data_IF_218975185049
#
_entry.id   IF_218975185049
#
_cell.length_a   1.000
_cell.length_b   1.000
_cell.length_c   1.000
_cell.angle_alpha   90.00
_cell.angle_beta   90.00
_cell.angle_gamma   90.00
#
_symmetry.space_group_name_H-M   'P 1'
#
loop_
_entity.id
_entity.type
_entity.pdbx_description
1 polymer ?
#
# COMPACT_ATOMS: atom_id res chain seq x y z
N UNK A 1 -4.62 16.54 -3.37
CA UNK A 1 -5.23 16.47 -1.58
C UNK A 1 -4.35 16.10 -0.71
N UNK A 2 -4.26 14.66 -0.71
CA UNK A 2 -4.46 14.12 0.76
C UNK A 2 -3.30 14.70 1.81
N UNK A 3 -2.05 15.55 1.37
CA UNK A 3 -0.98 16.08 2.78
C UNK A 3 -1.70 17.39 3.06
N UNK A 4 -2.55 18.82 1.74
CA UNK A 4 -3.01 19.46 2.51
C UNK A 4 -4.58 19.25 3.21
N UNK A 5 -5.41 18.20 2.49
CA UNK A 5 -6.53 17.83 3.56
C UNK A 5 -6.29 17.19 4.93
N UNK A 6 -5.21 16.46 4.67
CA UNK A 6 -4.69 15.48 6.29
C UNK A 6 -4.06 17.12 7.00
N UNK A 7 -3.25 18.00 6.66
CA UNK A 7 -3.25 19.20 6.93
C UNK A 7 -3.82 20.05 7.84
N UNK A 8 -4.76 20.56 7.17
CA UNK A 8 -6.53 20.98 7.01
C UNK A 8 -7.84 20.58 8.13
N UNK A 9 -7.75 19.30 7.77
CA UNK A 9 -8.56 18.31 8.91
C UNK A 9 -8.07 17.60 9.97
N UNK A 10 -6.76 17.53 9.48
CA UNK A 10 -6.45 16.45 11.08
C UNK A 10 -6.31 17.58 12.09
N UNK A 11 -6.59 18.02 12.72
CA UNK A 11 -6.88 19.22 13.79
C UNK A 11 -7.11 18.34 14.59
N UNK A 12 -6.95 18.80 15.97
CA UNK A 12 -7.44 17.96 17.45
C UNK A 12 -9.14 18.28 17.62
N UNK A 13 -9.55 17.62 18.02
CA UNK A 13 -10.97 17.82 18.35
C UNK A 13 -11.25 18.94 19.18
N UNK A 14 -12.70 19.63 19.36
CA UNK A 14 -12.79 20.76 20.27
C UNK A 14 -12.35 20.12 21.39
N UNK A 15 -13.43 19.48 21.34
CA UNK A 15 -13.36 18.85 22.93
C UNK A 15 -11.86 18.16 23.90
N UNK A 16 -10.77 18.07 23.28
CA UNK A 16 -9.33 17.68 23.29
C UNK A 16 -9.16 17.76 24.76
N UNK A 17 -9.14 18.64 25.27
CA UNK A 17 -8.71 18.47 26.81
C UNK A 17 -9.76 17.87 28.04
N UNK A 18 -11.01 17.59 27.69
CA UNK A 18 -11.97 16.16 28.20
C UNK A 18 -11.30 15.19 27.65
N UNK A 19 -10.98 14.95 26.71
CA UNK A 19 -10.93 13.13 25.72
C UNK A 19 -9.64 12.68 26.33
N UNK A 20 -8.60 13.94 26.73
CA UNK A 20 -7.51 13.18 27.44
C UNK A 20 -6.88 13.10 29.06
N UNK A 21 -8.27 13.21 29.72
CA UNK A 21 -8.55 12.60 31.19
C UNK A 21 -9.10 11.64 30.88
N UNK A 22 -9.31 10.78 30.23
CA UNK A 22 -10.15 9.50 30.13
C UNK A 22 -8.87 8.39 30.42
N UNK A 23 -9.39 7.64 31.48
CA UNK A 23 -8.18 6.88 31.76
C UNK A 23 -7.61 5.83 31.02
N UNK A 24 -8.51 5.51 29.67
CA UNK A 24 -7.75 4.74 28.39
C UNK A 24 -6.60 5.54 27.78
N UNK A 25 -6.48 6.92 27.84
CA UNK A 25 -5.64 7.31 27.27
C UNK A 25 -4.45 7.88 28.27
N UNK A 26 -4.55 7.62 29.71
CA UNK A 26 -3.39 8.08 30.53
C UNK A 26 -2.02 7.54 30.22
N UNK A 27 -1.68 6.03 29.72
CA UNK A 27 -1.00 5.57 29.44
C UNK A 27 -0.30 6.34 28.36
N UNK A 28 -1.03 6.48 27.54
CA UNK A 28 -0.61 7.25 26.21
C UNK A 28 0.45 8.81 26.35
N UNK A 29 -0.26 9.65 27.61
CA UNK A 29 0.29 10.55 28.16
C UNK A 29 1.28 10.65 28.66
N UNK A 30 1.61 8.80 29.68
CA UNK A 30 2.95 8.81 30.00
C UNK A 30 3.96 8.70 29.17
N UNK A 31 3.83 8.35 28.08
CA UNK A 31 4.73 7.75 26.85
C UNK A 31 5.71 8.93 26.80
N UNK A 32 5.04 10.34 26.40
CA UNK A 32 5.45 11.52 26.16
C UNK A 32 5.05 11.21 24.81
N UNK A 33 4.45 12.50 24.19
CA UNK A 33 3.99 12.55 22.49
C UNK A 33 3.20 13.50 22.54
N UNK A 34 3.14 13.87 21.11
CA UNK A 34 1.54 14.33 20.47
C UNK A 34 1.05 13.63 20.15
N UNK A 35 -0.74 13.66 20.36
CA UNK A 35 -1.24 13.05 20.37
C UNK A 35 -2.38 13.20 19.89
N UNK A 36 -2.69 12.81 18.43
CA UNK A 36 -3.87 13.02 17.39
C UNK A 36 -4.82 12.55 18.14
N UNK A 37 -6.16 12.91 18.38
CA UNK A 37 -7.08 12.91 18.75
C UNK A 37 -8.20 13.05 18.23
N UNK A 38 -8.87 12.31 17.46
CA UNK A 38 -10.11 12.82 16.34
C UNK A 38 -11.26 13.40 16.73
N UNK A 39 -11.67 12.60 18.16
CA UNK A 39 -12.75 12.67 18.73
C UNK A 39 -13.01 10.88 19.24
N UNK A 40 -14.24 10.96 19.89
CA UNK A 40 -14.72 9.87 20.57
C UNK A 40 -15.35 9.02 19.68
N UNK A 41 -14.92 7.55 20.15
CA UNK A 41 -15.90 6.65 18.77
C UNK A 41 -17.08 7.01 18.43
N UNK A 42 -17.51 7.32 17.44
CA UNK A 42 -18.78 7.80 16.64
C UNK A 42 -18.80 9.55 16.16
N UNK A 43 -17.83 10.08 16.65
CA UNK A 43 -17.68 11.52 16.65
C UNK A 43 -16.71 11.93 16.12
N UNK A 44 -15.75 11.75 14.88
CA UNK A 44 -14.71 12.32 14.99
C UNK A 44 -14.24 13.50 14.55
N UNK A 45 -15.36 14.17 14.37
CA UNK A 45 -15.92 15.80 14.12
C UNK A 45 -15.23 15.96 12.51
N UNK A 46 -14.38 16.52 12.19
CA UNK A 46 -13.68 17.07 10.86
C UNK A 46 -13.07 16.43 10.48
N UNK A 47 -12.68 14.87 10.70
CA UNK A 47 -11.73 13.79 9.86
C UNK A 47 -13.12 13.01 9.43
N UNK A 48 -13.96 12.83 9.58
CA UNK A 48 -14.86 12.55 8.67
C UNK A 48 -15.35 12.68 7.07
N UNK A 49 -14.98 14.38 7.25
CA UNK A 49 -14.74 14.90 5.67
C UNK A 49 -13.94 14.75 4.93
N UNK A 50 -12.74 14.58 5.59
CA UNK A 50 -11.44 13.86 5.01
C UNK A 50 -11.49 12.79 4.67
N UNK A 51 -11.46 11.99 5.69
CA UNK A 51 -11.77 10.46 4.81
C UNK A 51 -12.97 10.62 3.68
N UNK A 52 -14.62 11.37 3.44
CA UNK A 52 -15.63 11.20 2.33
C UNK A 52 -14.73 11.75 1.50
N UNK A 53 -13.71 12.58 1.22
CA UNK A 53 -12.87 13.17 0.45
C UNK A 53 -12.30 12.51 -0.69
N UNK A 54 -11.62 11.50 0.59
CA UNK A 54 -10.53 10.59 0.33
C UNK A 54 -11.39 9.43 -0.40
N UNK A 55 -12.18 8.89 0.02
CA UNK A 55 -13.10 7.57 -0.68
C UNK A 55 -14.05 8.26 -1.96
N UNK A 56 -13.87 9.42 -2.14
CA UNK A 56 -14.95 10.15 -3.44
C UNK A 56 -13.08 10.12 -4.61
N UNK A 57 -12.22 10.56 -4.54
CA UNK A 57 -11.25 10.81 -4.91
C UNK A 57 -10.71 9.33 -5.67
N UNK A 58 -10.79 8.39 -4.87
CA UNK A 58 -10.55 6.99 -4.85
C UNK A 58 -11.63 6.40 -6.54
N UNK A 59 -12.99 6.72 -5.77
CA UNK A 59 -14.06 6.36 -6.17
C UNK A 59 -14.07 6.85 -8.15
N UNK A 60 -13.57 8.32 -8.06
CA UNK A 60 -13.51 9.22 -9.19
C UNK A 60 -12.13 8.23 -9.77
N UNK A 61 -10.88 8.57 -9.25
CA UNK A 61 -9.67 7.95 -10.12
C UNK A 61 -9.61 6.44 -10.56
N UNK A 62 -10.00 5.67 -9.72
CA UNK A 62 -9.99 4.34 -9.64
C UNK A 62 -10.31 3.71 -11.11
N UNK A 63 -11.66 4.25 -11.50
CA UNK A 63 -12.33 3.73 -13.03
C UNK A 63 -12.04 4.08 -13.95
N UNK A 64 -11.27 5.50 -14.14
CA UNK A 64 -10.37 5.49 -15.27
C UNK A 64 -8.74 4.60 -15.31
N UNK A 65 -8.49 4.48 -14.13
CA UNK A 65 -7.49 3.91 -14.30
C UNK A 65 -7.31 2.54 -14.92
N UNK A 66 -8.75 1.94 -13.91
CA UNK A 66 -8.95 0.56 -14.51
C UNK A 66 -9.18 0.70 -16.04
N UNK A 67 -10.13 1.47 -16.89
CA UNK A 67 -10.29 1.64 -18.33
C UNK A 67 -9.56 1.58 -18.90
N UNK A 68 -8.07 2.73 -18.95
CA UNK A 68 -6.89 2.62 -19.51
C UNK A 68 -6.20 1.65 -19.38
N UNK A 69 -6.23 1.26 -18.22
CA UNK A 69 -5.37 -0.52 -18.20
C UNK A 69 -5.95 -1.43 -18.72
N UNK A 70 -7.21 -1.65 -19.03
CA UNK A 70 -8.02 -2.52 -19.92
C UNK A 70 -7.83 -2.26 -21.29
N UNK A 71 -8.31 -0.62 -21.72
CA UNK A 71 -8.06 -0.32 -23.70
C UNK A 71 -6.47 -0.51 -23.62
N UNK A 72 -5.60 -0.25 -22.61
CA UNK A 72 -4.01 -0.62 -22.95
C UNK A 72 -4.03 -2.62 -23.40
N UNK A 73 -4.79 -3.02 -22.87
CA UNK A 73 -4.82 -4.53 -22.60
C UNK A 73 -5.40 -5.14 -23.78
N UNK A 74 -6.49 -4.19 -24.31
CA UNK A 74 -7.21 -4.56 -25.42
C UNK A 74 -6.47 -4.25 -26.49
N UNK A 75 -5.79 -3.21 -26.70
CA UNK A 75 -5.44 -3.03 -28.10
C UNK A 75 -3.66 -3.64 -28.12
N UNK A 76 -3.11 -3.60 -26.97
CA UNK A 76 -2.28 -4.96 -27.16
C UNK A 76 -2.84 -6.11 -27.70
N UNK A 77 -3.71 -6.91 -27.12
CA UNK A 77 -4.06 -7.96 -27.70
C UNK A 77 -4.93 -8.02 -28.88
N UNK A 78 -5.63 -6.70 -29.36
CA UNK A 78 -5.68 -6.79 -30.85
C UNK A 78 -4.60 -6.18 -31.71
N UNK A 79 -3.78 -5.76 -31.59
CA UNK A 79 -2.32 -5.75 -32.13
C UNK A 79 -1.67 -7.00 -32.45
N UNK A 80 -2.18 -8.14 -31.62
CA UNK A 80 -1.42 -9.27 -31.71
C UNK A 80 -1.46 -10.22 -32.89
N UNK A 81 -2.50 -9.74 -33.96
CA UNK A 81 -2.71 -10.58 -34.93
C UNK A 81 -1.79 -10.00 -36.13
N UNK A 82 -1.52 -8.53 -36.36
CA UNK A 82 0.08 -7.41 -36.72
C UNK A 82 1.09 -7.29 -36.39
N UNK A 83 1.60 -8.66 -35.25
CA UNK A 83 2.35 -8.55 -34.93
C UNK A 83 3.52 -9.44 -35.63
N UNK A 84 3.95 -9.38 -36.50
CA UNK A 84 5.36 -9.54 -37.46
C UNK A 84 6.05 -8.32 -37.22
N UNK A 85 6.17 -7.65 -36.96
CA UNK A 85 6.93 -6.40 -36.33
C UNK A 85 7.59 -5.40 -35.14
N UNK A 86 6.89 -6.37 -33.94
CA UNK A 86 7.09 -6.28 -32.63
C UNK A 86 7.77 -7.61 -32.17
N UNK A 87 9.17 -7.26 -31.81
CA UNK A 87 10.08 -8.55 -30.97
C UNK A 87 9.27 -8.80 -29.69
N UNK A 88 9.25 -10.68 -30.02
CA UNK A 88 7.54 -11.50 -29.00
C UNK A 88 8.51 -11.07 -27.79
N UNK A 89 10.04 -10.79 -27.60
CA UNK A 89 10.74 -10.53 -26.30
C UNK A 89 9.99 -9.24 -25.67
N UNK A 90 10.28 -8.20 -26.31
CA UNK A 90 8.84 -6.83 -25.90
C UNK A 90 7.88 -6.91 -25.45
N UNK A 91 7.23 -7.67 -26.02
CA UNK A 91 5.74 -8.06 -25.71
C UNK A 91 5.34 -9.00 -24.59
N UNK A 92 6.10 -10.17 -24.59
CA UNK A 92 6.10 -10.62 -23.45
C UNK A 92 6.69 -9.89 -22.33
N UNK A 93 7.41 -8.75 -22.29
CA UNK A 93 7.73 -8.09 -21.24
C UNK A 93 7.14 -7.16 -20.70
N UNK A 94 5.65 -6.62 -21.61
CA UNK A 94 5.09 -5.85 -21.49
C UNK A 94 3.39 -6.36 -20.60
N UNK A 95 3.58 -7.67 -21.23
CA UNK A 95 2.11 -8.61 -20.46
C UNK A 95 2.42 -8.83 -18.93
N UNK A 96 3.80 -9.35 -18.17
CA UNK A 96 4.06 -9.46 -17.54
C UNK A 96 4.18 -8.42 -16.51
N UNK A 97 4.51 -7.02 -16.63
CA UNK A 97 4.44 -6.21 -16.17
C UNK A 97 3.00 -5.41 -15.64
N UNK A 98 2.06 -5.43 -16.84
CA UNK A 98 0.35 -5.04 -16.51
C UNK A 98 0.11 -6.83 -15.43
N UNK A 99 0.41 -7.72 -15.44
CA UNK A 99 0.08 -9.12 -14.59
C UNK A 99 0.60 -8.20 -13.21
N UNK A 100 1.78 -7.65 -13.17
CA UNK A 100 1.97 -7.65 -12.00
C UNK A 100 1.53 -6.07 -11.10
N UNK A 101 1.08 -4.94 -12.25
CA UNK A 101 0.28 -4.20 -11.76
C UNK A 101 -1.29 -4.23 -11.83
N UNK A 102 -1.46 -5.40 -12.58
CA UNK A 102 -3.01 -5.64 -11.56
C UNK A 102 -2.88 -6.55 -10.40
N UNK A 103 -1.90 -7.49 -10.44
CA UNK A 103 -1.70 -7.97 -8.77
C UNK A 103 -1.59 -6.96 -7.53
N UNK A 104 -0.88 -6.05 -7.67
CA UNK A 104 -0.10 -4.78 -6.71
C UNK A 104 -2.00 -4.03 -6.85
N UNK A 105 -2.56 -4.18 -7.78
CA UNK A 105 -3.96 -3.32 -7.67
C UNK A 105 -4.70 -4.10 -6.80
N UNK A 106 -4.38 -5.50 -6.95
CA UNK A 106 -5.14 -6.23 -6.46
C UNK A 106 -4.91 -6.39 -5.01
N UNK A 107 -3.42 -6.38 -4.48
CA UNK A 107 -2.73 -6.09 -2.81
C UNK A 107 -2.87 -5.20 -2.64
N UNK A 108 -3.10 -3.27 -3.13
CA UNK A 108 -3.44 -2.28 -2.54
C UNK A 108 -5.15 -2.70 -2.32
N UNK A 109 -5.82 -2.96 -2.96
CA UNK A 109 -7.28 -3.00 -2.63
C UNK A 109 -7.37 -3.91 -1.12
N UNK A 110 -6.34 -5.38 -1.27
CA UNK A 110 -6.73 -6.12 0.15
C UNK A 110 -6.12 -5.36 1.09
N UNK A 111 -4.86 -4.15 1.19
CA UNK A 111 -4.16 -4.24 2.29
C UNK A 111 -4.06 -2.56 2.54
N UNK A 112 -4.71 -1.79 1.50
CA UNK A 112 -5.18 -0.23 1.54
C UNK A 112 -6.23 -0.12 1.82
N UNK A 113 -7.50 -0.46 0.63
CA UNK A 113 -8.62 -0.29 0.61
C UNK A 113 -9.41 -1.10 2.08
N UNK A 114 -9.48 -2.30 2.08
CA UNK A 114 -10.00 -2.86 3.36
C UNK A 114 -9.68 -2.76 4.85
N UNK A 115 -8.54 -2.50 4.94
CA UNK A 115 -8.18 -1.93 6.27
C UNK A 115 -8.87 -0.56 6.57
N UNK A 116 -8.21 0.28 5.70
CA UNK A 116 -8.86 2.12 5.98
C UNK A 116 -10.42 1.53 6.05
N UNK A 117 -11.30 0.72 4.90
CA UNK A 117 -12.53 0.19 5.16
C UNK A 117 -13.40 0.01 6.68
N UNK A 118 -12.35 -0.90 7.30
CA UNK A 118 -12.46 -1.50 7.92
C UNK A 118 -12.56 -0.50 9.44
N UNK A 119 -11.42 0.77 9.58
CA UNK A 119 -10.69 1.61 10.48
C UNK A 119 -11.93 2.57 10.47
N UNK A 120 -12.47 3.22 9.05
CA UNK A 120 -13.71 4.19 9.02
C UNK A 120 -15.19 3.64 9.17
N UNK A 121 -15.44 1.99 9.62
CA UNK A 121 -16.12 1.14 10.04
C UNK A 121 -16.80 1.41 11.37
N UNK A 122 -15.43 1.19 12.35
CA UNK A 122 -15.53 1.40 13.81
C UNK A 122 -15.46 2.92 13.83
N UNK A 123 -14.89 3.75 12.88
CA UNK A 123 -15.02 4.91 13.27
C UNK A 123 -16.60 5.41 13.41
N UNK A 124 -17.55 5.23 12.68
CA UNK A 124 -18.84 5.50 12.55
C UNK A 124 -19.95 4.81 13.21
N UNK A 125 -19.50 3.52 13.37
CA UNK A 125 -20.48 2.30 14.48
C UNK A 125 -19.41 1.99 15.47
N UNK A 126 -20.21 2.63 16.72
CA UNK A 126 -19.73 1.93 17.76
C UNK A 126 -19.24 0.76 18.21
N UNK A 127 -18.15 0.41 18.33
CA UNK A 127 -17.45 -1.35 18.81
C UNK A 127 -18.50 -1.79 19.88
N UNK A 128 -19.06 -1.33 20.22
CA UNK A 128 -19.61 -1.64 22.10
C UNK A 128 -20.89 -2.90 22.11
N UNK A 129 -21.16 -3.19 20.66
CA UNK A 129 -21.55 -4.80 20.13
C UNK A 129 -20.80 -6.04 20.28
N UNK A 130 -19.26 -5.65 20.22
CA UNK A 130 -18.07 -6.38 19.34
C UNK A 130 -17.40 -7.04 20.70
N UNK A 131 -17.23 -8.18 21.41
CA UNK A 131 -16.53 -8.27 22.91
C UNK A 131 -15.18 -7.72 22.40
N UNK A 132 -13.72 -7.57 23.43
CA UNK A 132 -13.21 -6.42 23.39
C UNK A 132 -12.04 -8.05 23.05
N UNK A 133 -11.77 -9.66 23.34
CA UNK A 133 -11.14 -10.20 23.34
C UNK A 133 -11.28 -10.19 21.63
N UNK A 134 -12.09 -9.96 20.40
CA UNK A 134 -11.81 -9.91 19.26
C UNK A 134 -11.22 -8.39 18.64
N UNK A 135 -11.90 -7.29 19.55
CA UNK A 135 -11.32 -6.19 18.91
C UNK A 135 -10.25 -6.16 19.00
N UNK A 136 -8.90 -6.28 19.73
CA UNK A 136 -7.65 -6.25 20.05
C UNK A 136 -6.86 -6.77 19.01
N UNK A 137 -7.07 -7.99 18.74
CA UNK A 137 -6.42 -9.06 17.95
C UNK A 137 -6.36 -8.52 16.56
N UNK A 138 -8.06 -8.05 15.98
CA UNK A 138 -8.41 -7.42 14.83
C UNK A 138 -8.09 -6.09 14.55
N UNK A 139 -7.50 -5.57 15.49
CA UNK A 139 -7.09 -4.17 15.23
C UNK A 139 -5.62 -4.59 14.52
N UNK A 140 -4.68 -5.36 15.69
CA UNK A 140 -3.33 -5.61 15.64
C UNK A 140 -3.36 -6.02 14.05
N UNK A 141 -3.69 -7.12 13.16
CA UNK A 141 -3.94 -8.35 12.01
C UNK A 141 -3.94 -6.40 11.16
N UNK A 142 -5.55 -5.80 11.46
CA UNK A 142 -5.46 -4.73 10.57
C UNK A 142 -4.42 -3.55 10.31
N UNK A 143 -3.78 -3.32 11.42
CA UNK A 143 -2.73 -2.35 11.22
C UNK A 143 -1.22 -3.09 10.78
N UNK A 144 -1.43 -4.24 10.83
CA UNK A 144 -0.56 -5.16 10.41
C UNK A 144 -0.42 -5.06 8.80
N UNK A 145 -1.78 -5.30 8.23
CA UNK A 145 -1.86 -5.50 6.63
C UNK A 145 -1.65 -3.85 5.69
N UNK A 146 -2.14 -3.09 6.83
CA UNK A 146 -2.34 -1.57 6.75
C UNK A 146 -0.62 -1.04 6.17
N UNK A 147 0.27 -1.17 7.38
CA UNK A 147 1.66 -1.12 7.00
C UNK A 147 2.63 -1.99 6.17
N UNK A 148 2.03 -2.63 6.09
CA UNK A 148 2.81 -4.18 4.87
C UNK A 148 2.79 -3.18 3.50
N UNK A 149 1.17 -2.86 2.90
CA UNK A 149 0.77 -1.91 1.96
C UNK A 149 1.88 -1.04 1.38
N UNK A 150 2.94 -0.42 1.80
CA UNK A 150 4.34 -0.33 1.45
C UNK A 150 5.21 -0.79 1.11
N UNK A 151 5.41 -1.76 1.68
CA UNK A 151 6.40 -2.89 1.33
C UNK A 151 5.93 -3.73 -0.02
N UNK A 152 4.92 -4.02 0.64
CA UNK A 152 4.67 -4.56 -1.01
C UNK A 152 4.74 -4.28 -2.58
N UNK A 153 4.57 -3.17 -2.83
CA UNK A 153 5.53 -2.82 -4.25
C UNK A 153 6.74 -2.99 -4.38
N UNK A 154 7.60 -2.64 -3.55
CA UNK A 154 8.67 -2.96 -3.44
C UNK A 154 9.15 -4.40 -3.61
N UNK A 155 8.78 -5.62 -3.09
CA UNK A 155 8.56 -6.74 -2.72
C UNK A 155 8.36 -7.54 -4.06
N UNK A 156 7.18 -7.07 -4.41
CA UNK A 156 7.07 -7.18 -5.70
C UNK A 156 7.29 -7.07 -6.92
N UNK A 157 7.40 -5.85 -6.99
CA UNK A 157 8.69 -5.62 -8.00
C UNK A 157 9.95 -6.16 -8.30
N UNK A 158 10.53 -6.46 -6.88
CA UNK A 158 11.58 -7.26 -6.68
C UNK A 158 11.77 -8.62 -7.33
N UNK A 159 9.93 -8.95 -6.84
CA UNK A 159 10.39 -10.68 -7.12
C UNK A 159 9.98 -11.21 -8.69
N UNK A 160 8.84 -10.31 -9.49
CA UNK A 160 9.13 -10.22 -10.24
C UNK A 160 9.90 -10.10 -11.79
N UNK A 161 10.76 -8.85 -11.38
CA UNK A 161 11.52 -9.01 -12.22
C UNK A 161 12.49 -9.88 -12.75
N UNK A 162 12.68 -10.75 -13.84
CA UNK A 162 12.93 -11.71 -13.68
C UNK A 162 15.10 -11.57 -13.79
N UNK A 163 15.65 -10.39 -14.18
CA UNK A 163 16.91 -10.00 -14.26
C UNK A 163 16.78 -9.89 -12.34
N UNK A 164 16.36 -9.15 -11.99
CA UNK A 164 16.19 -8.65 -10.03
C UNK A 164 16.44 -10.08 -9.48
N UNK A 165 15.60 -11.01 -10.10
CA UNK A 165 15.34 -12.37 -9.58
C UNK A 165 16.79 -13.55 -9.85
N UNK A 166 17.49 -12.94 -10.78
CA UNK A 166 18.11 -13.83 -11.34
C UNK A 166 19.37 -13.29 -10.05
N UNK A 167 19.29 -12.00 -9.96
CA UNK A 167 20.85 -11.48 -9.03
C UNK A 167 20.96 -11.82 -8.15
N UNK A 168 19.56 -11.49 -7.21
CA UNK A 168 19.11 -11.86 -5.81
C UNK A 168 19.21 -13.67 -5.80
N UNK A 169 18.72 -14.31 -6.61
CA UNK A 169 19.19 -15.89 -6.08
C UNK A 169 21.25 -15.98 -6.50
N UNK A 170 20.79 -15.66 -7.26
CA UNK A 170 22.47 -15.77 -7.30
C UNK A 170 23.41 -15.49 -5.85
N UNK A 171 22.95 -14.29 -5.66
CA UNK A 171 23.61 -13.76 -4.44
C UNK A 171 23.17 -14.85 -3.42
N UNK A 172 21.50 -14.55 -3.00
CA UNK A 172 21.43 -15.96 -1.72
C UNK A 172 21.86 -16.90 -1.70
N UNK A 173 22.56 -17.86 -3.15
CA UNK A 173 23.44 -18.89 -3.00
C UNK A 173 25.05 -18.55 -2.98
N UNK A 174 25.36 -17.65 -3.23
CA UNK A 174 26.45 -17.12 -2.75
C UNK A 174 26.42 -17.06 -0.86
N UNK A 175 25.76 -16.27 -0.93
CA UNK A 175 25.19 -16.23 0.93
C UNK A 175 25.63 -17.54 1.29
N UNK A 176 24.58 -18.41 1.02
CA UNK A 176 24.49 -20.11 1.58
C UNK A 176 25.54 -20.90 1.56
N UNK A 177 26.27 -20.86 0.15
CA UNK A 177 27.24 -21.71 -0.11
C UNK A 177 28.97 -21.25 0.58
N UNK A 178 29.12 -20.33 1.27
CA UNK A 178 30.32 -19.81 1.84
C UNK A 178 31.20 -19.51 0.77
N UNK A 179 30.45 -19.14 -0.21
CA UNK A 179 31.77 -18.97 -1.14
C UNK A 179 32.35 -17.44 -1.04
N UNK A 180 33.84 -17.46 -0.95
CA UNK A 180 34.95 -15.95 -0.95
C UNK A 180 34.06 -15.21 -1.81
N UNK A 181 34.18 -13.74 -1.48
CA UNK A 181 33.20 -13.13 -2.30
C UNK A 181 33.89 -12.47 -3.72
N UNK A 182 32.46 -11.55 -4.24
CA UNK A 182 33.53 -11.77 -5.75
C UNK A 182 34.57 -10.91 -6.19
N UNK A 183 35.55 -11.63 -7.10
CA UNK A 183 36.82 -11.12 -7.63
C UNK A 183 36.16 -9.91 -8.64
N UNK A 184 35.96 -8.74 -8.41
CA UNK A 184 35.21 -7.56 -9.13
C UNK A 184 36.82 -7.62 -10.46
N UNK A 185 36.75 -8.53 -11.06
CA UNK A 185 37.19 -8.45 -12.52
C UNK A 185 36.34 -7.34 -13.55
N UNK A 186 36.87 -6.06 -13.15
CA UNK A 186 36.81 -4.78 -13.58
C UNK A 186 37.56 -5.44 -14.89
N UNK A 187 37.10 -6.36 -16.34
CA UNK A 187 37.18 -7.14 -17.60
C UNK A 187 36.83 -6.07 -18.41
N UNK A 188 37.72 -4.79 -19.40
CA UNK A 188 38.03 -4.45 -20.54
C UNK A 188 36.59 -3.83 -20.66
N UNK A 189 36.11 -2.53 -20.24
CA UNK A 189 35.55 -1.83 -21.40
C UNK A 189 36.71 -0.71 -21.79
N UNK A 190 37.70 -1.05 -22.27
CA UNK A 190 38.67 -1.05 -22.84
C UNK A 190 38.60 -1.37 -24.37
N UNK A 191 38.69 -0.93 -25.43
CA UNK A 191 38.38 -1.30 -26.75
C UNK A 191 36.60 -1.76 -27.42
N UNK A 192 35.97 -0.95 -27.52
CA UNK A 192 35.37 -0.73 -28.74
C UNK A 192 34.39 0.30 -29.10
#
# INVERSE_FOLDING_TARGET
>A
MNVIGFGYFGRDHDDYDKLIQEPELAWLMERGGEIFLFGPPSDPQYFKWELIGLALSIIVIAPFLMFFTADSMKNIAQNSSLSHYLSGNTRAMALRMVQVFLVQCLGAVLCYIVPLGFMLSFMIIDPSFMPDWFLGPARLFILTLFTVNGHQFCIFFILKNPAHRKIILSCVKRLFRGSPGPKLTLSNAEQR
#
